data_IF_479610430621
#
_entry.id   IF_479610430621
#
_cell.length_a   1.000
_cell.length_b   1.000
_cell.length_c   1.000
_cell.angle_alpha   90.00
_cell.angle_beta   90.00
_cell.angle_gamma   90.00
#
_symmetry.space_group_name_H-M   'P 1'
#
loop_
_entity.id
_entity.type
_entity.pdbx_description
1 polymer ?
#
# COMPACT_ATOMS: atom_id res chain seq x y z
N UNK A 1 17.57 -9.16 23.34
CA UNK A 1 16.09 -9.65 22.87
C UNK A 1 15.28 -9.33 22.44
N UNK A 2 14.59 -7.89 23.11
CA UNK A 2 13.55 -6.94 22.82
C UNK A 2 13.61 -6.57 22.09
N UNK A 3 15.15 -5.91 21.40
CA UNK A 3 15.32 -5.05 20.29
C UNK A 3 15.33 -5.84 19.14
N UNK A 4 15.51 -7.19 19.16
CA UNK A 4 15.11 -7.61 17.67
C UNK A 4 14.09 -8.53 17.40
N UNK A 5 13.19 -8.10 18.35
CA UNK A 5 11.77 -8.21 18.38
C UNK A 5 10.81 -7.19 17.85
N UNK A 6 11.41 -5.85 18.33
CA UNK A 6 11.17 -4.58 18.15
C UNK A 6 11.27 -5.01 16.50
N UNK A 7 12.41 -4.93 16.39
CA UNK A 7 12.78 -4.73 14.65
C UNK A 7 11.66 -5.67 13.78
N UNK A 8 11.96 -6.88 14.19
CA UNK A 8 11.03 -7.94 13.37
C UNK A 8 9.61 -7.22 13.38
N UNK A 9 8.80 -7.06 14.63
CA UNK A 9 7.50 -6.35 14.18
C UNK A 9 7.32 -5.36 13.73
N UNK A 10 8.32 -4.48 13.62
CA UNK A 10 8.13 -3.23 12.58
C UNK A 10 8.40 -3.48 10.52
N UNK A 11 9.58 -4.86 10.72
CA UNK A 11 9.67 -5.08 9.42
C UNK A 11 8.19 -5.48 9.18
N UNK A 12 7.56 -6.55 10.32
CA UNK A 12 6.37 -7.53 9.82
C UNK A 12 5.38 -6.25 9.30
N UNK A 13 5.43 -5.31 10.25
CA UNK A 13 4.07 -4.40 9.90
C UNK A 13 4.28 -3.59 9.04
N UNK A 14 5.17 -3.44 7.96
CA UNK A 14 5.23 -2.50 7.28
C UNK A 14 5.42 -3.98 5.74
N UNK A 15 5.35 -5.22 5.88
CA UNK A 15 5.00 -5.96 5.27
C UNK A 15 3.46 -6.22 4.99
N UNK A 16 2.69 -6.06 6.29
CA UNK A 16 1.62 -6.47 6.59
C UNK A 16 0.90 -5.39 5.95
N UNK A 17 1.32 -4.23 6.28
CA UNK A 17 0.84 -2.49 5.64
C UNK A 17 0.70 -2.96 4.04
N UNK A 18 1.85 -3.15 3.44
CA UNK A 18 1.81 -3.49 1.93
C UNK A 18 0.62 -4.31 1.38
N UNK A 19 1.24 -5.67 1.99
CA UNK A 19 0.12 -6.49 1.39
C UNK A 19 -1.62 -6.02 1.43
N UNK A 20 -2.06 -5.42 2.73
CA UNK A 20 -3.47 -4.57 3.05
C UNK A 20 -3.79 -3.98 1.61
N UNK A 21 -2.54 -2.65 1.79
CA UNK A 21 -3.07 -1.82 0.70
C UNK A 21 -3.38 -2.64 -0.71
N UNK A 22 -2.43 -3.84 -0.94
CA UNK A 22 -2.43 -3.83 -1.92
C UNK A 22 -3.84 -4.49 -2.53
N UNK A 23 -4.41 -5.23 -1.42
CA UNK A 23 -5.83 -6.19 -1.68
C UNK A 23 -6.66 -4.79 -1.63
N UNK A 24 -6.66 -3.94 -0.80
CA UNK A 24 -7.39 -2.72 -0.68
C UNK A 24 -7.70 -2.59 -2.46
N UNK A 25 -6.43 -1.95 -3.10
CA UNK A 25 -6.91 -1.36 -4.92
C UNK A 25 -7.39 -2.69 -5.25
N UNK A 26 -6.60 -3.94 -5.38
CA UNK A 26 -7.56 -5.08 -5.62
C UNK A 26 -8.67 -5.31 -5.67
N UNK A 27 -9.30 -5.41 -4.10
CA UNK A 27 -10.66 -5.55 -4.07
C UNK A 27 -11.73 -4.24 -4.05
N UNK A 28 -11.11 -3.08 -3.69
CA UNK A 28 -11.98 -2.08 -3.63
C UNK A 28 -12.11 -1.93 -2.38
N UNK A 29 -12.14 -3.38 -1.70
CA UNK A 29 -12.68 -2.90 -0.35
C UNK A 29 -12.09 -3.74 0.71
N UNK A 30 -12.05 -3.09 1.95
CA UNK A 30 -11.47 -4.41 3.09
C UNK A 30 -11.72 -4.43 4.51
N UNK A 31 -12.28 -5.47 5.05
CA UNK A 31 -12.45 -4.69 6.57
C UNK A 31 -11.10 -4.98 7.31
N UNK A 32 -11.16 -4.34 8.25
CA UNK A 32 -10.10 -3.81 9.66
C UNK A 32 -10.12 -3.32 10.54
N UNK A 33 -9.24 -3.22 11.27
CA UNK A 33 -9.68 -1.98 12.76
C UNK A 33 -9.48 -0.86 12.72
N UNK A 34 -10.02 -0.40 13.07
CA UNK A 34 -10.47 1.34 12.75
C UNK A 34 -8.77 1.89 12.85
N UNK A 35 -7.94 1.42 14.22
CA UNK A 35 -6.48 1.85 13.91
C UNK A 35 -5.48 1.34 12.73
N UNK A 36 -5.44 0.13 12.09
CA UNK A 36 -5.15 -0.45 11.05
C UNK A 36 -5.64 0.80 9.89
N UNK A 37 -7.18 0.93 10.13
CA UNK A 37 -7.87 1.55 8.78
C UNK A 37 -6.81 3.18 8.76
N UNK A 38 -7.26 4.07 9.54
CA UNK A 38 -5.94 5.07 9.67
C UNK A 38 -5.06 5.15 8.94
N UNK A 39 -4.37 4.08 9.41
CA UNK A 39 -2.69 3.87 9.06
C UNK A 39 -2.91 3.55 7.07
N UNK A 40 -3.84 2.67 6.96
CA UNK A 40 -4.26 2.68 5.21
C UNK A 40 -4.61 3.96 4.91
N UNK A 41 -5.60 4.15 5.08
CA UNK A 41 -5.90 5.58 4.71
C UNK A 41 -4.60 6.23 4.27
N UNK A 42 -3.88 6.71 5.20
CA UNK A 42 -2.56 7.72 4.79
C UNK A 42 -1.87 6.94 3.43
N UNK A 43 -1.12 5.91 3.58
CA UNK A 43 -0.67 5.42 2.00
C UNK A 43 -1.24 5.57 1.30
N UNK A 44 -3.35 4.92 0.98
CA UNK A 44 -3.46 4.70 -0.14
C UNK A 44 -3.87 5.92 -0.36
N UNK A 45 -3.92 7.05 0.28
CA UNK A 45 -3.66 8.86 0.00
C UNK A 45 -2.66 8.72 -1.03
N UNK A 46 -1.49 8.69 -0.92
CA UNK A 46 0.03 8.38 -1.28
C UNK A 46 -0.25 7.98 -2.69
N UNK A 47 -0.99 6.56 -2.29
CA UNK A 47 -0.77 5.64 -3.80
C UNK A 47 -1.79 6.73 -4.98
N UNK A 48 -2.78 7.16 -4.47
CA UNK A 48 -3.95 7.93 -5.22
C UNK A 48 -3.27 9.10 -5.55
N UNK A 49 -2.57 9.83 -5.16
CA UNK A 49 -1.97 10.72 -5.08
C UNK A 49 -0.94 10.70 -6.53
N UNK A 50 -0.48 9.59 -5.85
CA UNK A 50 0.62 9.11 -7.16
C UNK A 50 0.25 8.67 -8.49
N UNK A 51 -1.25 7.94 -8.46
CA UNK A 51 -1.86 7.81 -9.20
C UNK A 51 -2.54 8.66 -10.68
N UNK A 52 -2.96 9.98 -9.85
CA UNK A 52 -3.31 10.78 -10.50
C UNK A 52 -2.42 11.68 -11.08
N UNK A 53 -1.44 11.75 -11.01
CA UNK A 53 -0.37 12.53 -11.54
C UNK A 53 -0.02 11.70 -12.61
N UNK A 54 -0.42 10.29 -12.56
CA UNK A 54 -0.06 9.54 -13.59
C UNK A 54 1.27 9.54 -14.99
N UNK A 55 2.14 10.10 -13.97
CA UNK A 55 3.67 9.90 -15.32
C UNK A 55 4.08 8.88 -14.43
N UNK A 56 5.56 8.21 -15.78
CA UNK A 56 6.23 6.72 -15.36
C UNK A 56 7.05 6.78 -14.38
N UNK A 57 7.66 8.14 -13.38
CA UNK A 57 7.98 8.19 -12.05
C UNK A 57 7.31 7.66 -11.15
N UNK A 58 5.85 8.36 -11.03
CA UNK A 58 4.99 8.00 -10.05
C UNK A 58 4.52 6.14 -10.10
N UNK A 59 4.60 5.49 -11.39
CA UNK A 59 3.99 4.36 -11.49
C UNK A 59 4.93 3.09 -11.24
N UNK A 60 6.69 3.77 -11.30
CA UNK A 60 7.68 3.01 -10.60
C UNK A 60 7.38 3.03 -9.21
N UNK A 61 7.02 4.43 -8.77
CA UNK A 61 6.68 4.42 -6.53
C UNK A 61 6.33 3.55 -6.49
N UNK A 62 4.72 3.63 -7.41
CA UNK A 62 3.57 2.96 -6.76
C UNK A 62 4.01 0.96 -6.90
N UNK A 63 4.32 0.63 -8.32
CA UNK A 63 4.70 -0.66 -8.27
C UNK A 63 5.92 -1.21 -7.05
N UNK A 64 6.75 -0.42 -7.01
CA UNK A 64 7.88 -0.72 -6.04
C UNK A 64 7.64 -0.52 -4.67
N UNK A 65 5.86 -0.28 -4.12
CA UNK A 65 5.55 -0.64 -3.16
C UNK A 65 4.62 -1.48 -2.81
N UNK A 66 3.50 -1.46 -4.48
CA UNK A 66 2.89 -3.22 -4.02
C UNK A 66 3.55 -4.42 -4.69
N UNK A 67 4.15 -4.06 -5.65
CA UNK A 67 5.14 -5.34 -5.74
C UNK A 67 3.94 -6.30 -6.98
N UNK A 68 3.01 -5.72 -7.65
CA UNK A 68 1.73 -6.68 -8.19
C UNK A 68 0.90 -5.45 -9.79
N UNK A 69 1.85 -5.85 -10.33
CA UNK A 69 1.79 -5.08 -11.72
C UNK A 69 0.20 -4.97 -12.05
N UNK A 70 -0.31 -5.88 -11.63
CA UNK A 70 -1.89 -5.91 -12.29
C UNK A 70 -2.56 -4.98 -11.63
N UNK A 71 -2.37 -4.51 -10.34
CA UNK A 71 -2.78 -4.11 -9.10
C UNK A 71 -2.79 -2.39 -9.79
N UNK A 72 -1.30 -2.50 -10.14
CA UNK A 72 -0.72 -0.85 -10.39
C UNK A 72 -1.33 -0.43 -11.58
N UNK A 73 -1.50 -1.40 -12.60
CA UNK A 73 -2.05 -1.10 -13.69
C UNK A 73 -3.77 -0.62 -13.50
N UNK A 74 -4.91 -1.34 -12.79
CA UNK A 74 -5.82 -1.22 -12.84
C UNK A 74 -6.33 0.05 -12.04
N UNK A 75 -5.31 0.46 -10.74
CA UNK A 75 -5.38 1.81 -10.21
C UNK A 75 -5.10 2.99 -11.72
N UNK A 76 -3.72 2.88 -12.10
CA UNK A 76 -3.51 4.09 -12.62
C UNK A 76 -4.62 3.97 -14.39
N UNK A 77 -5.18 2.94 -14.22
CA UNK A 77 -6.25 2.95 -15.59
C UNK A 77 -7.32 3.20 -14.90
N UNK A 78 -7.90 3.11 -13.79
CA UNK A 78 -9.48 3.40 -13.18
C UNK A 78 -9.28 5.04 -12.74
N UNK A 79 -8.23 5.44 -12.74
CA UNK A 79 -8.40 6.98 -11.86
C UNK A 79 -8.19 8.26 -12.63
#
# INVERSE_FOLDING_TARGET
>A
MAYRKLGRDSSARKALLRSIVTSLFQHERIETTEAKAKELRKVADKMLTLAKRGDLHARRQVLAYMMDEDVVKKLFDEI
#
